data_IF_496937100692
#
_entry.id   IF_496937100692
#
_cell.length_a   1.000
_cell.length_b   1.000
_cell.length_c   1.000
_cell.angle_alpha   90.00
_cell.angle_beta   90.00
_cell.angle_gamma   90.00
#
_symmetry.space_group_name_H-M   'P 1'
#
loop_
_entity.id
_entity.type
_entity.pdbx_description
1 polymer ?
#
# COMPACT_ATOMS: atom_id res chain seq x y z
N UNK A 1 3.73 4.75 -34.23
CA UNK A 1 3.47 4.96 -32.72
C UNK A 1 4.70 5.22 -31.98
N UNK A 2 4.15 5.73 -30.54
CA UNK A 2 5.47 6.52 -29.45
C UNK A 2 5.99 5.06 -29.19
N UNK A 3 7.06 5.03 -28.99
CA UNK A 3 8.01 3.53 -28.57
C UNK A 3 8.47 3.41 -27.49
N UNK A 4 8.72 3.12 -26.65
CA UNK A 4 9.52 2.93 -25.20
C UNK A 4 9.69 4.58 -24.37
N UNK A 5 8.38 5.47 -24.50
CA UNK A 5 8.02 6.27 -23.70
C UNK A 5 8.56 6.35 -22.74
N UNK A 6 8.37 5.65 -21.67
CA UNK A 6 8.74 5.56 -20.41
C UNK A 6 10.12 5.36 -20.17
N UNK A 7 10.64 4.47 -20.38
CA UNK A 7 12.04 3.99 -20.72
C UNK A 7 13.24 5.32 -21.09
N UNK A 8 12.63 6.09 -22.28
CA UNK A 8 13.58 7.46 -22.24
C UNK A 8 12.87 8.25 -21.65
N UNK A 9 11.84 8.44 -20.62
CA UNK A 9 11.91 9.57 -19.66
C UNK A 9 12.51 9.00 -18.53
N UNK A 10 12.90 7.80 -18.07
CA UNK A 10 13.51 7.42 -17.43
C UNK A 10 15.75 7.56 -17.54
N UNK A 11 15.58 7.81 -18.72
CA UNK A 11 16.72 7.68 -19.04
C UNK A 11 17.26 9.72 -19.05
N UNK A 12 16.29 9.88 -19.61
CA UNK A 12 15.90 11.59 -19.38
C UNK A 12 16.41 11.97 -18.10
N UNK A 13 15.84 11.53 -17.18
CA UNK A 13 15.55 11.75 -15.40
C UNK A 13 16.82 11.74 -15.07
N UNK A 14 17.57 10.52 -15.47
CA UNK A 14 19.08 10.19 -14.88
C UNK A 14 20.13 11.13 -15.37
N UNK A 15 20.01 11.16 -16.71
CA UNK A 15 20.58 12.25 -17.29
C UNK A 15 20.95 13.41 -16.68
N UNK A 16 19.26 14.56 -16.68
CA UNK A 16 19.38 15.92 -16.13
C UNK A 16 19.61 15.22 -14.28
N UNK A 17 19.90 14.27 -13.64
CA UNK A 17 19.94 14.23 -12.48
C UNK A 17 18.95 14.64 -11.15
N UNK A 18 17.83 14.59 -12.10
CA UNK A 18 16.22 14.92 -11.30
C UNK A 18 15.76 13.50 -10.50
N UNK A 19 16.09 14.04 -8.95
CA UNK A 19 15.75 12.34 -7.94
C UNK A 19 13.89 12.67 -8.14
N UNK A 20 12.89 13.67 -7.99
CA UNK A 20 11.80 13.35 -8.28
C UNK A 20 10.84 14.11 -9.61
N UNK A 21 9.74 13.61 -9.72
CA UNK A 21 9.13 14.33 -10.71
C UNK A 21 9.28 15.25 -11.05
N UNK A 22 8.52 15.64 -9.72
CA UNK A 22 8.44 16.78 -10.19
C UNK A 22 9.50 18.52 -10.11
N UNK A 23 11.07 17.40 -10.40
CA UNK A 23 12.20 17.91 -10.80
C UNK A 23 12.19 18.22 -12.33
N UNK A 24 11.43 16.88 -12.94
CA UNK A 24 11.79 16.68 -14.42
C UNK A 24 10.28 17.35 -15.20
N UNK A 25 9.23 17.56 -14.53
CA UNK A 25 8.24 18.51 -15.00
C UNK A 25 8.57 20.05 -14.64
N UNK A 26 9.48 20.46 -13.72
CA UNK A 26 9.55 21.27 -13.92
C UNK A 26 11.02 21.91 -14.87
N UNK A 27 11.95 20.85 -15.25
CA UNK A 27 12.54 21.00 -16.20
C UNK A 27 12.51 21.24 -17.67
N UNK A 28 11.38 20.29 -17.69
CA UNK A 28 9.86 20.76 -19.18
C UNK A 28 9.87 21.92 -18.94
N UNK A 29 8.97 22.59 -18.20
CA UNK A 29 8.73 23.50 -17.79
C UNK A 29 9.84 24.86 -18.06
N UNK A 30 11.07 24.81 -17.78
CA UNK A 30 12.17 25.19 -18.09
C UNK A 30 12.31 25.54 -19.35
N UNK A 31 12.24 24.65 -20.32
CA UNK A 31 12.52 24.73 -21.87
C UNK A 31 11.12 25.49 -22.74
N UNK A 32 9.49 25.27 -21.61
CA UNK A 32 8.65 25.59 -22.37
C UNK A 32 7.66 25.60 -21.28
N UNK A 33 7.31 27.01 -20.82
CA UNK A 33 6.02 27.49 -19.51
C UNK A 33 4.58 27.00 -19.93
N UNK A 34 4.56 26.70 -21.34
CA UNK A 34 3.00 26.60 -21.20
C UNK A 34 3.07 24.60 -22.10
N UNK A 35 3.93 23.77 -21.58
CA UNK A 35 4.65 22.50 -21.86
C UNK A 35 3.13 21.42 -21.64
N UNK A 36 2.88 20.97 -22.12
CA UNK A 36 1.57 19.73 -21.22
C UNK A 36 2.61 18.92 -20.41
N UNK A 37 3.72 18.99 -20.54
CA UNK A 37 4.22 18.00 -19.55
C UNK A 37 3.93 18.21 -17.95
N UNK A 38 3.29 18.16 -17.46
CA UNK A 38 2.32 18.48 -15.67
C UNK A 38 2.88 17.86 -14.78
N UNK A 39 2.81 17.66 -13.31
CA UNK A 39 3.51 16.73 -12.58
C UNK A 39 2.27 15.40 -12.50
N UNK A 40 1.31 15.83 -12.94
CA UNK A 40 -0.12 14.47 -13.41
C UNK A 40 0.49 13.39 -14.14
N UNK A 41 0.58 13.74 -15.75
CA UNK A 41 0.88 13.75 -17.06
C UNK A 41 2.23 12.57 -16.38
N UNK A 42 3.38 13.69 -16.31
CA UNK A 42 4.28 13.03 -15.99
C UNK A 42 4.51 11.50 -15.13
N UNK A 43 3.79 11.32 -14.19
CA UNK A 43 3.66 10.34 -13.64
C UNK A 43 2.93 9.13 -14.35
N UNK A 44 2.11 8.92 -14.92
CA UNK A 44 0.98 7.94 -15.43
C UNK A 44 2.19 7.77 -16.77
N UNK A 45 3.54 8.82 -17.44
CA UNK A 45 4.34 8.74 -18.73
C UNK A 45 5.39 7.77 -18.07
N UNK A 46 5.79 8.39 -17.09
CA UNK A 46 7.28 7.74 -16.60
C UNK A 46 6.90 6.06 -15.97
N UNK A 47 5.56 5.84 -15.77
CA UNK A 47 5.00 4.12 -15.33
C UNK A 47 4.42 3.85 -16.78
N UNK A 48 4.86 4.00 -17.80
CA UNK A 48 4.09 3.65 -18.97
C UNK A 48 2.70 3.10 -18.78
N UNK A 49 2.12 4.20 -18.24
CA UNK A 49 0.31 3.75 -18.16
C UNK A 49 -0.32 4.79 -19.07
N UNK A 50 0.30 5.93 -19.51
CA UNK A 50 -0.43 6.33 -21.38
C UNK A 50 1.18 7.16 -21.60
N UNK A 51 0.91 7.99 -22.81
CA UNK A 51 1.91 8.31 -23.56
C UNK A 51 1.11 9.59 -24.27
N UNK A 52 2.30 10.51 -24.58
CA UNK A 52 1.92 12.02 -24.74
C UNK A 52 1.41 11.90 -26.11
N UNK A 53 -0.17 12.74 -26.12
CA UNK A 53 -0.50 12.80 -27.35
C UNK A 53 -0.09 14.03 -28.21
N UNK A 54 0.35 14.88 -27.03
CA UNK A 54 0.68 16.31 -28.14
C UNK A 54 1.96 16.13 -28.75
N UNK A 55 2.08 16.45 -29.79
CA UNK A 55 3.50 16.35 -30.79
C UNK A 55 4.46 17.70 -29.95
N UNK A 56 3.84 18.22 -29.47
CA UNK A 56 4.79 19.44 -29.22
C UNK A 56 5.92 19.17 -27.81
N UNK A 57 4.97 18.10 -26.91
CA UNK A 57 6.07 17.23 -25.80
C UNK A 57 6.95 16.84 -25.81
N UNK A 58 6.96 16.32 -27.31
CA UNK A 58 8.47 15.84 -28.08
C UNK A 58 9.62 16.59 -28.55
N UNK A 59 8.87 17.64 -29.10
CA UNK A 59 9.70 19.08 -29.33
C UNK A 59 10.34 19.55 -28.15
N UNK A 60 9.63 19.66 -27.04
CA UNK A 60 9.98 20.73 -26.13
C UNK A 60 10.64 19.48 -25.35
N UNK A 61 10.84 17.93 -25.12
CA UNK A 61 11.56 17.01 -24.45
C UNK A 61 13.57 17.05 -25.80
N UNK A 62 12.97 17.14 -27.43
CA UNK A 62 14.41 16.94 -27.98
C UNK A 62 15.11 18.68 -27.55
N UNK A 63 14.34 19.69 -27.29
CA UNK A 63 15.31 21.16 -26.68
C UNK A 63 15.70 20.57 -25.45
N UNK A 64 14.64 20.13 -24.44
CA UNK A 64 15.52 19.60 -22.78
C UNK A 64 17.09 18.70 -23.38
N UNK A 65 16.90 17.66 -24.05
CA UNK A 65 17.82 17.61 -24.46
C UNK A 65 19.40 18.01 -25.23
N UNK A 66 18.58 19.02 -26.11
CA UNK A 66 19.53 19.81 -26.79
C UNK A 66 20.20 18.79 -27.76
N UNK A 67 18.84 17.92 -28.41
CA UNK A 67 19.32 17.18 -29.48
C UNK A 67 19.27 17.63 -30.63
N UNK A 68 20.10 17.34 -31.85
CA UNK A 68 19.45 17.82 -32.98
C UNK A 68 18.73 17.13 -33.73
N UNK A 69 18.20 15.93 -33.40
CA UNK A 69 16.71 14.97 -33.78
C UNK A 69 15.30 16.02 -33.29
N UNK A 70 13.91 16.40 -34.12
CA UNK A 70 13.22 16.57 -34.15
C UNK A 70 12.44 16.13 -32.78
N UNK A 71 11.21 16.04 -32.65
CA UNK A 71 10.69 15.49 -31.37
C UNK A 71 10.17 14.34 -31.72
N UNK A 72 9.72 14.23 -33.35
CA UNK A 72 8.87 13.17 -33.75
C UNK A 72 10.14 12.02 -33.68
N UNK A 73 11.60 11.90 -33.96
CA UNK A 73 12.25 11.10 -33.91
C UNK A 73 12.63 10.59 -32.01
N UNK A 74 12.18 11.35 -31.58
CA UNK A 74 11.85 10.60 -30.05
C UNK A 74 10.79 10.28 -30.22
N UNK A 75 9.91 10.13 -30.57
CA UNK A 75 8.64 9.10 -30.37
C UNK A 75 8.96 8.01 -31.00
N UNK A 76 9.49 7.85 -32.08
CA UNK A 76 9.75 7.07 -32.64
C UNK A 76 11.27 6.30 -33.16
N UNK A 77 12.25 6.82 -32.46
CA UNK A 77 13.05 6.10 -32.01
C UNK A 77 13.10 4.71 -31.16
N UNK A 78 13.83 3.92 -31.45
CA UNK A 78 14.08 2.64 -30.71
C UNK A 78 14.76 3.34 -29.44
N UNK A 79 14.91 2.22 -27.86
CA UNK A 79 15.54 2.67 -27.08
C UNK A 79 17.22 2.40 -27.56
N UNK A 80 17.73 1.84 -28.15
CA UNK A 80 19.52 1.74 -28.31
C UNK A 80 19.88 3.30 -28.88
N UNK A 81 19.07 3.25 -30.18
CA UNK A 81 19.03 4.68 -30.93
C UNK A 81 19.08 6.01 -30.03
N UNK A 82 17.84 6.18 -29.46
CA UNK A 82 17.62 7.46 -28.27
C UNK A 82 18.61 7.52 -27.57
N UNK A 83 19.43 5.81 -26.79
CA UNK A 83 20.63 5.89 -25.85
C UNK A 83 21.87 6.38 -26.47
N UNK A 84 22.54 6.15 -27.81
CA UNK A 84 23.02 6.47 -28.49
C UNK A 84 23.20 7.88 -28.65
N UNK A 85 22.05 8.77 -28.72
CA UNK A 85 22.06 9.71 -28.97
C UNK A 85 22.42 10.95 -28.04
N UNK A 86 22.14 10.52 -26.79
CA UNK A 86 21.69 11.05 -26.06
C UNK A 86 23.50 11.19 -25.24
N UNK A 87 23.99 9.83 -25.28
CA UNK A 87 25.43 9.43 -24.93
C UNK A 87 26.39 10.27 -25.91
N UNK A 88 26.51 10.17 -26.86
CA UNK A 88 27.08 11.47 -28.07
C UNK A 88 26.76 12.36 -27.64
N UNK A 89 25.76 13.51 -27.63
CA UNK A 89 25.21 14.90 -27.23
C UNK A 89 26.39 14.91 -26.08
N UNK A 90 25.95 14.63 -24.74
CA UNK A 90 26.15 14.73 -23.56
C UNK A 90 27.90 14.28 -22.84
N UNK A 91 28.24 14.01 -23.93
CA UNK A 91 29.49 12.72 -23.83
C UNK A 91 29.56 12.13 -22.08
N UNK A 92 27.95 10.90 -22.08
CA UNK A 92 28.32 10.61 -21.04
C UNK A 92 28.47 9.06 -21.71
N UNK A 93 29.02 8.19 -20.88
CA UNK A 93 29.25 6.74 -21.58
C UNK A 93 28.15 5.68 -20.84
N UNK A 94 27.45 4.87 -22.10
CA UNK A 94 26.21 4.23 -21.45
C UNK A 94 26.00 3.57 -20.35
N UNK A 95 26.89 2.81 -20.00
CA UNK A 95 27.14 2.04 -18.57
C UNK A 95 26.97 3.39 -18.01
N UNK A 96 27.55 4.32 -17.45
CA UNK A 96 27.20 5.13 -16.65
C UNK A 96 26.06 5.78 -16.30
N UNK A 97 25.44 6.06 -17.54
CA UNK A 97 23.73 5.94 -17.53
C UNK A 97 23.02 5.36 -17.22
N UNK A 98 22.96 3.95 -17.65
CA UNK A 98 22.62 2.97 -16.82
C UNK A 98 22.50 2.67 -15.37
N UNK A 99 23.71 3.03 -15.03
CA UNK A 99 24.06 3.06 -13.74
C UNK A 99 23.36 4.05 -13.08
N UNK A 100 22.92 4.94 -13.12
CA UNK A 100 22.04 6.44 -12.82
C UNK A 100 21.11 5.94 -12.58
N UNK A 101 20.58 5.12 -13.57
CA UNK A 101 19.13 4.59 -13.77
C UNK A 101 18.89 3.57 -12.64
N UNK A 102 19.64 2.71 -12.70
CA UNK A 102 19.83 1.85 -11.66
C UNK A 102 19.56 2.62 -10.02
N UNK A 103 20.45 3.46 -9.67
CA UNK A 103 20.87 4.05 -8.65
C UNK A 103 19.24 4.95 -8.33
N UNK A 104 18.83 5.44 -9.35
CA UNK A 104 17.64 6.34 -9.04
C UNK A 104 16.60 5.43 -8.53
N UNK A 105 16.79 4.20 -9.34
CA UNK A 105 15.73 3.34 -8.67
C UNK A 105 15.29 2.91 -7.77
N UNK A 106 16.47 2.51 -7.13
CA UNK A 106 16.96 2.13 -5.67
C UNK A 106 16.80 3.09 -4.96
N UNK A 107 17.03 4.48 -4.90
CA UNK A 107 16.60 5.17 -4.00
C UNK A 107 15.37 5.97 -3.77
N UNK A 108 14.65 5.92 -5.52
CA UNK A 108 13.19 6.02 -5.29
C UNK A 108 12.35 5.01 -4.69
N UNK A 109 12.57 3.37 -4.77
CA UNK A 109 12.09 2.67 -4.02
C UNK A 109 12.64 2.91 -2.37
N UNK A 110 13.49 2.93 -2.14
CA UNK A 110 13.90 3.46 -0.78
C UNK A 110 13.02 4.25 0.06
N UNK A 111 12.72 5.19 -1.10
CA UNK A 111 11.88 6.32 -0.24
C UNK A 111 10.69 6.24 -0.56
N UNK A 112 10.08 4.88 -0.99
CA UNK A 112 8.49 4.72 -1.19
C UNK A 112 8.67 4.16 -0.17
N UNK A 113 9.40 2.75 -0.02
CA UNK A 113 9.65 2.12 1.11
C UNK A 113 9.59 2.58 2.89
N UNK A 114 10.64 3.41 2.85
CA UNK A 114 10.59 4.23 4.02
C UNK A 114 9.50 4.96 4.15
N UNK A 115 9.07 5.64 3.12
CA UNK A 115 7.33 6.58 3.38
C UNK A 115 5.99 5.65 3.47
N UNK A 116 6.41 4.32 2.82
CA UNK A 116 5.53 3.36 3.53
C UNK A 116 5.63 2.97 5.07
N UNK A 117 6.79 2.30 6.00
CA UNK A 117 7.21 2.23 7.05
C UNK A 117 6.26 3.33 7.85
N UNK A 118 6.70 4.63 7.24
CA UNK A 118 6.40 5.47 8.53
C UNK A 118 4.86 5.69 8.42
N UNK A 119 3.84 5.47 7.25
CA UNK A 119 2.85 5.20 7.00
C UNK A 119 1.86 4.43 7.93
N UNK A 120 2.49 3.01 7.61
CA UNK A 120 1.98 1.99 8.43
C UNK A 120 2.49 1.27 9.89
N UNK A 121 4.07 1.87 10.09
CA UNK A 121 4.24 1.42 11.39
C UNK A 121 3.31 1.59 12.55
N UNK A 122 3.14 0.73 13.68
CA UNK A 122 2.33 0.99 14.70
C UNK A 122 1.82 0.03 15.42
N UNK A 123 0.46 -0.05 16.81
CA UNK A 123 0.38 -0.73 16.43
C UNK A 123 -1.33 -0.60 16.25
N UNK A 124 -2.11 -1.76 15.97
CA UNK A 124 -3.50 -2.12 15.33
C UNK A 124 -4.34 -3.50 16.35
N UNK A 125 -5.51 -2.56 16.93
CA UNK A 125 -6.57 -3.32 17.22
C UNK A 125 -7.37 -3.88 16.13
N UNK A 126 -7.53 -5.30 16.03
CA UNK A 126 -7.87 -6.41 14.94
C UNK A 126 -9.20 -7.04 15.48
N UNK A 127 -10.20 -6.95 14.46
CA UNK A 127 -11.27 -7.51 14.61
C UNK A 127 -11.59 -8.36 13.33
N UNK A 128 -11.97 -9.80 13.68
CA UNK A 128 -12.50 -10.42 12.34
C UNK A 128 -13.49 -11.60 13.09
N UNK A 129 -14.12 -12.58 12.36
CA UNK A 129 -14.73 -13.61 13.06
C UNK A 129 -13.63 -14.84 13.48
N UNK A 130 -14.41 -15.61 13.99
CA UNK A 130 -13.62 -16.62 15.04
C UNK A 130 -13.38 -17.23 13.88
N UNK A 131 -11.80 -18.05 13.98
CA UNK A 131 -11.71 -19.32 12.85
C UNK A 131 -11.86 -20.50 14.06
N UNK A 132 -13.59 -20.81 14.59
CA UNK A 132 -13.81 -21.70 15.68
C UNK A 132 -14.84 -22.44 15.61
N UNK A 133 -14.95 -23.54 15.36
CA UNK A 133 -16.41 -24.10 14.94
C UNK A 133 -17.12 -23.96 16.15
N UNK A 134 -16.57 -24.11 17.79
CA UNK A 134 -17.07 -23.74 18.59
C UNK A 134 -17.68 -22.43 18.81
N UNK A 135 -16.58 -21.05 18.73
CA UNK A 135 -17.17 -19.44 18.67
C UNK A 135 -17.52 -19.39 17.47
N UNK A 136 -18.81 -20.39 16.57
CA UNK A 136 -19.26 -19.61 15.20
C UNK A 136 -19.80 -18.39 15.35
N UNK A 137 -19.49 -17.51 14.71
CA UNK A 137 -20.61 -16.63 14.83
C UNK A 137 -20.46 -14.99 15.70
N UNK A 138 -19.32 -15.87 16.47
CA UNK A 138 -18.42 -14.97 17.47
C UNK A 138 -17.63 -13.52 16.38
N UNK A 139 -16.98 -12.45 16.78
CA UNK A 139 -15.98 -11.79 17.09
C UNK A 139 -15.00 -12.34 17.51
N UNK A 140 -13.49 -12.10 16.95
CA UNK A 140 -12.26 -12.51 18.04
C UNK A 140 -11.87 -11.28 17.75
N UNK A 141 -11.04 -10.31 19.31
CA UNK A 141 -10.19 -9.67 19.05
C UNK A 141 -8.77 -10.16 18.74
N UNK A 142 -8.10 -9.14 18.43
CA UNK A 142 -6.50 -9.79 18.29
C UNK A 142 -5.46 -8.29 18.30
N UNK A 143 -4.36 -8.04 18.35
CA UNK A 143 -3.74 -7.18 17.82
C UNK A 143 -2.65 -7.63 17.13
N UNK A 144 -2.68 -6.44 15.97
CA UNK A 144 -1.19 -6.32 14.90
C UNK A 144 -0.43 -5.12 15.16
N UNK A 145 0.93 -5.56 15.86
CA UNK A 145 2.45 -4.60 15.56
C UNK A 145 2.81 -4.81 14.03
N UNK A 146 2.80 -3.46 13.87
CA UNK A 146 3.78 -3.56 12.43
C UNK A 146 5.17 -2.39 12.65
N UNK A 147 6.33 -3.01 12.17
CA UNK A 147 7.69 -2.53 12.46
C UNK A 147 8.34 -2.04 11.24
N UNK A 148 9.07 -1.39 10.74
CA UNK A 148 9.99 -1.42 9.85
C UNK A 148 11.36 -2.30 10.00
N UNK A 149 11.28 -3.49 9.18
CA UNK A 149 12.36 -4.05 9.24
C UNK A 149 13.84 -3.89 9.79
N UNK A 150 15.10 -4.49 9.66
CA UNK A 150 16.55 -4.33 10.42
C UNK A 150 16.68 -3.65 8.61
N UNK A 151 17.43 -2.28 8.29
CA UNK A 151 17.97 -1.88 7.29
C UNK A 151 16.73 -1.30 5.88
N UNK A 152 15.81 -1.05 6.40
CA UNK A 152 14.57 0.20 6.13
C UNK A 152 14.13 -1.04 4.85
N UNK A 153 14.37 -2.47 5.16
CA UNK A 153 13.88 -3.19 4.25
C UNK A 153 12.63 -4.36 4.77
N UNK A 154 11.72 -3.43 4.41
CA UNK A 154 10.19 -4.41 4.00
C UNK A 154 9.55 -3.82 5.36
N UNK A 155 8.75 -4.34 5.95
CA UNK A 155 7.31 -4.10 6.94
C UNK A 155 7.52 -5.96 7.77
N UNK A 156 7.95 -5.62 8.98
CA UNK A 156 7.34 -7.07 10.03
C UNK A 156 6.45 -6.56 10.72
N UNK A 157 5.52 -7.68 10.37
CA UNK A 157 4.42 -7.64 11.39
C UNK A 157 4.05 -8.98 12.47
N UNK A 158 3.79 -8.55 14.05
CA UNK A 158 3.57 -9.32 14.60
C UNK A 158 2.17 -9.35 15.35
N UNK A 159 1.42 -10.51 15.22
CA UNK A 159 -0.33 -10.68 15.10
C UNK A 159 -0.52 -11.32 16.61
N UNK A 160 -1.07 -10.88 17.47
CA UNK A 160 -1.60 -12.22 18.74
C UNK A 160 -3.06 -11.91 19.01
N UNK A 161 -3.60 -13.11 19.22
CA UNK A 161 -4.92 -13.14 20.17
C UNK A 161 -4.95 -13.74 21.15
N UNK A 162 -5.55 -13.59 22.38
CA UNK A 162 -5.94 -14.19 23.13
C UNK A 162 -6.90 -15.37 23.35
N UNK A 163 -6.76 -16.55 23.06
CA UNK A 163 -7.76 -17.76 22.93
C UNK A 163 -7.73 -18.64 24.74
N UNK A 164 -8.86 -19.34 24.65
CA UNK A 164 -8.84 -19.72 25.78
C UNK A 164 -7.39 -20.70 26.10
N UNK A 165 -7.23 -20.89 25.07
CA UNK A 165 -6.13 -22.00 25.25
C UNK A 165 -4.88 -21.90 25.26
N UNK A 166 -4.55 -20.42 25.54
CA UNK A 166 -3.41 -19.47 25.50
C UNK A 166 -3.14 -18.54 24.56
N UNK A 167 -1.98 -17.90 24.03
CA UNK A 167 -1.87 -16.99 23.40
C UNK A 167 -1.11 -17.37 22.55
N UNK A 168 -2.07 -17.26 20.76
CA UNK A 168 -1.66 -17.08 19.30
C UNK A 168 -0.45 -16.17 19.03
N UNK A 169 0.73 -16.50 18.58
CA UNK A 169 1.38 -15.48 18.33
C UNK A 169 1.92 -15.78 16.66
N UNK A 170 1.90 -14.89 15.82
CA UNK A 170 2.48 -14.78 14.53
C UNK A 170 3.29 -14.28 13.89
N UNK A 171 4.10 -14.20 13.52
CA UNK A 171 5.30 -13.50 12.87
C UNK A 171 5.17 -13.55 11.42
N UNK A 172 5.71 -12.34 10.63
CA UNK A 172 5.91 -12.77 9.44
C UNK A 172 6.48 -11.11 8.30
N UNK A 173 6.60 -11.20 7.14
CA UNK A 173 6.91 -9.89 6.55
C UNK A 173 5.51 -9.24 5.80
N UNK A 174 5.40 -8.34 5.64
CA UNK A 174 4.22 -7.40 5.25
C UNK A 174 5.02 -7.41 3.73
N UNK A 175 4.46 -7.35 2.61
CA UNK A 175 4.59 -6.81 0.98
C UNK A 175 3.32 -5.69 0.64
N UNK A 176 4.20 -4.77 0.51
CA UNK A 176 2.86 -3.71 -0.20
C UNK A 176 3.50 -3.62 -1.75
N UNK A 177 2.12 -4.13 -2.44
CA UNK A 177 1.61 -4.01 -3.73
C UNK A 177 0.75 -2.82 -4.16
N UNK A 178 1.13 -2.97 -5.73
CA UNK A 178 0.26 -1.80 -5.85
C UNK A 178 -1.23 -2.17 -5.90
N UNK A 179 -1.58 -3.13 -5.67
CA UNK A 179 -3.26 -3.87 -5.77
C UNK A 179 -3.24 -4.53 -4.14
N UNK A 180 -2.44 -4.08 -3.47
CA UNK A 180 -3.10 -4.61 -2.15
C UNK A 180 -1.77 -4.38 -1.11
N UNK A 181 -1.69 -4.86 0.22
CA UNK A 181 -1.26 -5.39 1.34
C UNK A 181 -0.68 -6.83 1.64
N UNK A 182 -0.24 -7.52 1.87
CA UNK A 182 -0.01 -8.89 2.07
C UNK A 182 0.77 -8.96 3.19
N UNK A 183 0.30 -10.23 3.75
CA UNK A 183 1.68 -10.84 4.46
C UNK A 183 1.09 -12.22 4.93
N UNK A 184 1.67 -13.35 4.78
CA UNK A 184 2.28 -14.67 5.23
C UNK A 184 2.79 -13.97 6.77
N UNK A 185 1.69 -14.70 7.97
CA UNK A 185 1.94 -14.83 9.30
C UNK A 185 2.06 -16.12 9.55
N UNK A 186 2.98 -16.61 10.54
CA UNK A 186 3.60 -18.26 10.94
C UNK A 186 3.53 -18.14 12.38
N UNK A 187 3.09 -18.98 13.38
CA UNK A 187 3.43 -19.26 14.70
C UNK A 187 5.10 -19.86 14.74
N UNK A 188 5.62 -19.65 15.88
CA UNK A 188 7.08 -19.76 15.75
C UNK A 188 7.02 -20.90 16.51
N UNK A 189 6.32 -21.21 17.39
CA UNK A 189 6.23 -23.13 18.21
C UNK A 189 4.90 -23.47 18.38
N UNK A 190 4.02 -23.57 16.85
CA UNK A 190 3.27 -24.31 16.29
C UNK A 190 3.14 -24.23 15.17
N UNK A 191 2.18 -24.80 14.34
CA UNK A 191 1.69 -24.54 12.96
C UNK A 191 0.39 -23.87 12.62
N UNK A 192 0.07 -22.79 13.08
CA UNK A 192 -0.56 -22.10 13.52
C UNK A 192 -0.30 -20.80 12.16
N UNK A 193 -1.00 -20.27 11.06
CA UNK A 193 -0.22 -19.57 9.93
C UNK A 193 -1.70 -18.96 9.31
N UNK A 194 -1.74 -17.61 9.41
CA UNK A 194 -2.47 -16.42 8.72
C UNK A 194 -1.90 -15.54 7.41
N UNK A 195 -2.69 -15.84 6.13
CA UNK A 195 -2.84 -15.11 5.14
C UNK A 195 -3.43 -13.98 5.47
N UNK A 196 -3.06 -12.84 5.47
CA UNK A 196 -3.41 -11.54 5.11
C UNK A 196 -3.32 -11.15 3.37
N UNK A 197 -5.04 -10.54 3.19
CA UNK A 197 -5.21 -9.93 1.69
C UNK A 197 -5.65 -8.63 1.91
N UNK A 198 -5.03 -7.36 1.97
CA UNK A 198 -5.27 -6.12 2.22
C UNK A 198 -5.79 -5.19 1.39
N UNK A 199 -6.85 -4.60 1.36
CA UNK A 199 -6.58 -3.29 0.22
C UNK A 199 -5.01 -2.16 0.59
N UNK A 200 -4.95 -1.66 -0.76
CA UNK A 200 -4.22 -0.62 -0.75
C UNK A 200 -4.04 0.35 0.56
N UNK A 201 -3.08 0.55 1.10
CA UNK A 201 -2.94 1.33 2.25
C UNK A 201 -2.92 2.62 1.66
N UNK A 202 -3.75 3.51 2.28
CA UNK A 202 -3.46 4.97 1.88
C UNK A 202 -3.19 5.89 3.49
N UNK A 203 -3.02 6.97 3.53
CA UNK A 203 -2.44 7.91 4.41
C UNK A 203 -3.26 8.23 5.00
N UNK A 204 -3.59 8.38 6.55
CA UNK A 204 -2.62 8.01 7.03
C UNK A 204 -2.42 6.81 7.74
N UNK A 205 -2.82 5.88 7.07
CA UNK A 205 -2.56 4.03 7.74
C UNK A 205 -3.72 4.16 8.66
N UNK A 206 -4.55 4.78 9.30
CA UNK A 206 -5.48 4.43 10.27
C UNK A 206 -5.87 3.48 10.62
N UNK A 207 -6.89 2.57 9.11
CA UNK A 207 -7.41 1.58 9.33
C UNK A 207 -6.84 0.49 8.26
N UNK A 208 -6.63 -0.37 8.24
CA UNK A 208 -6.39 -1.67 7.33
C UNK A 208 -7.63 -2.53 7.55
N UNK A 209 -8.20 -3.02 6.19
CA UNK A 209 -8.77 -4.19 6.10
C UNK A 209 -8.94 -4.62 4.44
N UNK A 210 -9.59 -5.97 4.46
CA UNK A 210 -9.71 -7.18 3.82
C UNK A 210 -9.83 -8.44 3.87
N UNK A 211 -9.27 -9.28 4.07
CA UNK A 211 -9.35 -10.77 4.18
C UNK A 211 -8.79 -11.51 4.91
N UNK A 212 -8.70 -11.99 5.93
CA UNK A 212 -7.36 -13.21 6.82
C UNK A 212 -7.85 -14.64 6.54
N UNK A 213 -7.14 -15.27 5.86
CA UNK A 213 -7.50 -16.64 5.52
C UNK A 213 -6.77 -17.11 6.35
N UNK A 214 -6.76 -18.65 6.91
CA UNK A 214 -6.35 -19.39 8.03
C UNK A 214 -7.02 -21.14 8.06
N UNK A 215 -6.09 -21.57 9.02
CA UNK A 215 -7.24 -22.91 9.15
C UNK A 215 -8.00 -22.86 10.77
N UNK A 216 -8.68 -23.44 10.77
CA UNK A 216 -9.22 -23.52 12.24
C UNK A 216 -8.83 -23.31 13.79
N UNK A 217 -8.61 -22.83 14.64
CA UNK A 217 -7.60 -22.64 15.55
C UNK A 217 -8.31 -23.53 16.56
N UNK A 218 -9.31 -23.25 16.84
CA UNK A 218 -10.12 -23.96 18.11
C UNK A 218 -10.41 -24.74 17.50
N UNK A 219 -10.68 -26.04 17.18
CA UNK A 219 -11.78 -27.21 16.83
C UNK A 219 -10.88 -28.47 16.64
N UNK A 220 -11.89 -29.93 16.02
CA UNK A 220 -11.50 -31.15 16.28
C UNK A 220 -10.35 -31.16 14.77
N UNK A 221 -10.67 -30.40 13.99
CA UNK A 221 -10.08 -30.44 12.42
C UNK A 221 -9.97 -28.92 11.49
N UNK A 222 -8.78 -29.15 11.44
CA UNK A 222 -7.86 -27.90 10.41
C UNK A 222 -8.89 -27.04 9.40
N UNK A 223 -10.37 -26.98 9.30
CA UNK A 223 -10.73 -26.22 8.37
C UNK A 223 -10.40 -25.16 7.47
N UNK A 224 -10.22 -25.26 6.49
CA UNK A 224 -9.92 -24.21 5.76
C UNK A 224 -11.05 -22.68 5.66
N UNK A 225 -10.57 -21.87 6.40
CA UNK A 225 -11.29 -21.04 6.46
C UNK A 225 -11.06 -19.54 6.03
N UNK A 226 -11.99 -18.64 5.41
CA UNK A 226 -11.59 -17.19 5.34
C UNK A 226 -12.43 -15.94 5.98
N UNK A 227 -12.27 -15.21 6.52
CA UNK A 227 -12.91 -14.04 7.36
C UNK A 227 -12.62 -12.87 7.11
N UNK A 228 -13.25 -11.77 6.45
CA UNK A 228 -13.34 -10.32 7.11
C UNK A 228 -12.42 -9.78 7.94
N UNK A 229 -11.22 -9.20 7.50
CA UNK A 229 -10.75 -8.76 8.72
C UNK A 229 -10.71 -7.13 8.68
N UNK A 230 -10.44 -6.51 10.07
CA UNK A 230 -10.79 -5.20 9.93
C UNK A 230 -9.89 -4.62 11.27
N UNK A 231 -8.67 -3.77 10.85
CA UNK A 231 -7.90 -3.61 11.58
C UNK A 231 -7.54 -1.88 12.18
N UNK A 232 -7.74 -1.52 12.99
CA UNK A 232 -7.60 0.03 13.63
C UNK A 232 -6.56 0.60 14.08
N UNK A 233 -6.00 1.62 13.76
CA UNK A 233 -4.47 2.12 14.29
C UNK A 233 -5.03 2.23 15.47
N UNK A 234 -4.16 2.42 16.91
CA UNK A 234 -3.74 2.51 18.36
C UNK A 234 -2.62 4.05 18.33
N UNK A 235 -3.18 4.94 19.11
CA UNK A 235 -2.18 5.66 19.31
C UNK A 235 -1.07 5.09 20.38
N UNK A 236 -1.83 3.98 21.47
CA UNK A 236 -1.28 3.31 22.22
C UNK A 236 -0.91 1.81 22.38
N UNK A 237 -0.16 1.10 22.74
CA UNK A 237 -0.48 -0.68 21.96
C UNK A 237 -1.48 -0.62 23.49
N UNK A 238 -2.43 -1.80 22.39
CA UNK A 238 -3.43 -2.59 23.27
C UNK A 238 -2.18 -3.12 24.25
N UNK A 239 -3.19 -3.39 25.84
CA UNK A 239 -2.85 -4.31 26.85
C UNK A 239 -2.16 -5.38 26.52
N UNK A 240 -1.20 -5.93 26.86
CA UNK A 240 -0.95 -7.61 26.30
C UNK A 240 -2.18 -8.84 26.85
N UNK A 241 -2.70 -8.31 27.82
CA UNK A 241 -3.92 -9.14 27.78
C UNK A 241 -5.50 -8.49 27.38
N UNK A 242 -5.15 -7.58 26.26
CA UNK A 242 -6.25 -7.39 25.73
C UNK A 242 -6.54 -7.98 23.98
N UNK A 243 -8.18 -8.39 23.88
CA UNK A 243 -7.92 -9.41 22.93
C UNK A 243 -8.59 -10.62 23.23
N UNK A 244 -8.67 -12.03 22.62
CA UNK A 244 -10.08 -12.49 22.31
C UNK A 244 -11.53 -12.52 22.37
N UNK A 245 -12.65 -13.55 22.31
CA UNK A 245 -13.43 -13.56 21.74
C UNK A 245 -14.30 -12.28 22.26
N UNK A 246 -15.25 -11.39 21.69
CA UNK A 246 -16.03 -10.82 21.87
C UNK A 246 -17.25 -10.91 22.23
N UNK A 247 -17.53 -10.90 23.38
CA UNK A 247 -19.33 -11.42 23.40
C UNK A 247 -20.36 -10.80 22.69
N UNK A 248 -21.63 -11.99 22.56
CA UNK A 248 -22.47 -11.67 21.43
C UNK A 248 -23.01 -10.30 21.22
N UNK A 249 -23.31 -9.92 22.44
CA UNK A 249 -23.84 -8.76 22.40
C UNK A 249 -22.74 -7.37 22.40
N UNK A 250 -21.57 -7.58 22.28
CA UNK A 250 -20.28 -6.62 22.65
C UNK A 250 -20.02 -5.66 21.24
N UNK A 251 -19.89 -4.63 21.56
CA UNK A 251 -19.85 -3.80 20.66
C UNK A 251 -18.33 -3.27 20.18
N UNK A 252 -18.04 -3.43 18.98
CA UNK A 252 -16.62 -2.57 18.62
C UNK A 252 -16.33 -1.53 18.98
N UNK A 253 -16.96 -0.11 19.01
CA UNK A 253 -16.81 0.56 19.12
C UNK A 253 -16.65 1.25 20.23
N UNK A 254 -17.25 0.27 21.85
CA UNK A 254 -17.37 0.04 23.02
C UNK A 254 -15.72 -0.38 23.28
N UNK A 255 -15.42 -1.32 22.80
CA UNK A 255 -14.48 -2.07 22.91
C UNK A 255 -12.85 -0.80 22.57
N UNK A 256 -13.17 -0.39 21.32
CA UNK A 256 -12.20 0.92 20.85
C UNK A 256 -12.58 2.00 21.43
N UNK A 257 -13.12 2.15 22.31
CA UNK A 257 -13.31 3.45 22.96
C UNK A 257 -12.81 3.08 24.25
N UNK A 258 -12.43 1.52 25.11
CA UNK A 258 -11.70 1.13 25.79
C UNK A 258 -10.14 1.43 26.02
N UNK A 259 -9.99 1.26 24.11
CA UNK A 259 -8.20 1.93 24.00
C UNK A 259 -7.83 2.97 23.92
N UNK A 260 -8.90 4.02 24.10
CA UNK A 260 -8.75 5.69 23.34
C UNK A 260 -9.36 6.10 22.06
N UNK A 261 -10.04 5.47 21.14
CA UNK A 261 -10.67 5.46 20.21
C UNK A 261 -11.77 6.10 19.87
N UNK A 262 -12.60 7.11 20.79
CA UNK A 262 -13.46 7.76 20.97
C UNK A 262 -14.39 8.39 19.52
N UNK A 263 -15.18 8.04 18.74
CA UNK A 263 -15.82 7.66 17.85
C UNK A 263 -17.07 8.77 18.06
N UNK A 264 -17.35 9.62 16.84
CA UNK A 264 -18.47 10.20 16.40
C UNK A 264 -19.65 9.39 16.31
N UNK A 265 -21.12 9.31 16.72
CA UNK A 265 -22.06 8.39 16.11
C UNK A 265 -22.09 7.04 16.65
N UNK A 266 -21.30 6.75 17.98
CA UNK A 266 -20.89 5.01 17.93
C UNK A 266 -22.05 4.25 17.59
N UNK A 267 -23.57 4.19 17.99
CA UNK A 267 -24.02 3.25 17.67
C UNK A 267 -24.41 3.07 15.72
N UNK A 268 -24.24 3.82 14.89
CA UNK A 268 -24.20 3.96 13.60
C UNK A 268 -22.92 3.55 13.15
N UNK A 269 -21.72 3.85 13.45
CA UNK A 269 -20.79 3.52 13.09
C UNK A 269 -20.19 1.72 13.58
N UNK A 270 -20.67 1.62 14.96
CA UNK A 270 -20.65 0.23 15.16
C UNK A 270 -21.20 -1.19 14.23
N UNK A 271 -22.43 -0.78 14.15
CA UNK A 271 -23.32 -1.08 12.96
C UNK A 271 -22.84 -1.72 11.79
N UNK A 272 -21.73 -0.66 11.05
CA UNK A 272 -21.36 -0.46 9.52
C UNK A 272 -19.99 -1.42 10.26
N UNK A 273 -19.65 -1.40 11.66
CA UNK A 273 -18.40 -2.35 11.23
C UNK A 273 -18.59 -4.10 11.51
N UNK A 274 -19.80 -4.09 12.03
CA UNK A 274 -20.14 -5.25 12.55
C UNK A 274 -20.66 -5.52 10.68
N UNK A 275 -21.40 -4.96 10.12
CA UNK A 275 -21.96 -5.61 8.84
C UNK A 275 -20.58 -5.66 7.88
N UNK A 276 -19.26 -4.78 7.70
CA UNK A 276 -18.47 -5.32 7.55
C UNK A 276 -18.10 -6.59 7.49
N UNK A 277 -18.06 -6.58 9.11
CA UNK A 277 -16.86 -8.34 9.13
C UNK A 277 -18.18 -9.50 9.14
N UNK A 278 -19.34 -9.19 8.99
CA UNK A 278 -20.38 -9.88 8.72
C UNK A 278 -19.77 -10.52 6.90
N UNK A 279 -19.70 -10.06 6.34
CA UNK A 279 -20.09 -10.31 4.59
C UNK A 279 -20.90 -11.10 3.99
N UNK A 280 -20.86 -10.19 2.98
CA UNK A 280 -22.22 -10.51 2.32
C UNK A 280 -22.06 -11.39 1.07
N UNK A 281 -22.18 -12.92 1.37
CA UNK A 281 -21.74 -13.58 0.05
C UNK A 281 -23.21 -14.03 -0.33
N UNK A 282 -24.26 -13.12 -1.41
CA UNK A 282 -25.11 -13.41 -1.63
C UNK A 282 -25.42 -13.99 -2.97
N UNK A 283 -24.82 -13.66 -4.07
CA UNK A 283 -24.70 -13.78 -5.41
C UNK A 283 -24.15 -15.06 -5.99
N UNK A 284 -23.56 -16.22 -5.17
CA UNK A 284 -22.35 -17.08 -5.13
C UNK A 284 -21.23 -17.04 -5.94
N UNK A 285 -21.21 -16.01 -6.42
CA UNK A 285 -19.70 -15.02 -7.26
C UNK A 285 -18.69 -15.41 -6.06
N UNK A 286 -17.53 -14.92 -6.97
CA UNK A 286 -16.31 -14.39 -5.81
C UNK A 286 -16.86 -13.66 -4.89
N UNK A 287 -16.21 -14.39 -3.30
CA UNK A 287 -16.67 -13.01 -2.38
C UNK A 287 -15.45 -11.89 -2.72
N UNK A 288 -16.26 -10.81 -2.79
CA UNK A 288 -15.20 -9.09 -3.02
C UNK A 288 -15.97 -8.67 -2.12
N UNK A 289 -15.25 -7.78 -1.11
CA UNK A 289 -15.37 -6.35 -1.13
C UNK A 289 -15.92 -5.32 -1.80
N UNK A 290 -17.02 -4.87 -1.64
CA UNK A 290 -17.24 -3.53 -2.46
C UNK A 290 -16.19 -2.34 -1.55
N UNK A 291 -15.88 -1.65 -2.88
CA UNK A 291 -15.09 -0.75 -1.88
C UNK A 291 -15.41 0.67 -1.45
N UNK A 292 -16.43 0.61 -1.50
CA UNK A 292 -17.50 1.62 -1.06
C UNK A 292 -17.82 1.50 0.23
N UNK A 293 -17.65 0.06 0.56
CA UNK A 293 -17.78 -0.73 2.08
C UNK A 293 -16.93 -0.08 2.94
N UNK A 294 -15.47 -0.21 2.71
CA UNK A 294 -14.40 -0.44 3.15
C UNK A 294 -13.99 1.14 3.29
N UNK A 295 -14.36 1.95 2.20
CA UNK A 295 -13.62 3.69 1.85
C UNK A 295 -14.77 4.19 3.13
N UNK A 296 -16.27 3.70 3.89
CA UNK A 296 -16.97 4.53 4.20
C UNK A 296 -16.32 4.22 5.58
N UNK A 297 -15.90 3.02 6.15
CA UNK A 297 -15.08 3.15 7.43
C UNK A 297 -13.88 3.95 7.19
N UNK A 298 -12.90 3.73 6.15
CA UNK A 298 -11.78 4.25 6.53
C UNK A 298 -11.99 6.03 6.45
N UNK A 299 -13.16 6.64 5.65
CA UNK A 299 -13.09 7.83 5.89
C UNK A 299 -13.81 8.41 7.15
N UNK A 300 -14.01 7.71 8.09
CA UNK A 300 -14.47 7.97 9.57
C UNK A 300 -13.29 7.87 10.70
N UNK A 301 -12.71 7.05 10.80
CA UNK A 301 -11.06 6.85 11.17
C UNK A 301 -10.01 7.32 11.02
N UNK A 302 -9.84 7.82 9.25
CA UNK A 302 -8.80 8.39 8.62
C UNK A 302 -9.22 10.68 9.17
N UNK A 303 -10.58 10.71 9.54
CA UNK A 303 -10.89 12.07 10.32
C UNK A 303 -10.86 12.10 11.68
N UNK A 304 -10.96 10.98 12.01
CA UNK A 304 -10.46 10.61 14.05
C UNK A 304 -9.14 10.80 13.97
N UNK A 305 -8.41 10.27 13.47
CA UNK A 305 -6.42 9.85 13.00
C UNK A 305 -6.21 11.37 13.01
N UNK A 306 -6.76 12.14 12.00
CA UNK A 306 -6.30 13.63 11.75
C UNK A 306 -6.77 14.74 12.80
N UNK A 307 -7.45 14.91 13.05
CA UNK A 307 -8.25 15.15 14.25
C UNK A 307 -6.96 15.51 15.48
N UNK A 308 -7.19 14.23 16.11
CA UNK A 308 -6.32 14.00 17.31
C UNK A 308 -4.49 14.19 16.87
N UNK A 309 -4.28 14.09 15.75
CA UNK A 309 -2.71 14.39 15.50
C UNK A 309 -1.96 15.69 15.94
N UNK A 310 -1.64 16.07 17.15
CA UNK A 310 -0.44 16.89 17.32
C UNK A 310 0.69 16.62 16.73
#
# INVERSE_FOLDING_TARGET
>A
MAQHIAQKLRLTAALLGTVARKDLAAAFRGVNPKTAFDLGRADKWLQGRAQPRELSVYDDWSKLLKLEQPGAWIAESDLPGFTAAICARHGIERAELERRVGAQFETASGHEERSLGLALAGTYACYSRALSPYYRGLLIRGSLSIETGPGAHGLTAAYREALPTGQLLLGGLMTSAKRGLYAHLKETSGEAQFFLCLFPHSRPGSVLGGYLCGTTIIGPEPQPSLTRILMIRLRNPAPERWGGYLPPDGSIVDDLASLGVAIEQPEMIDRQLAQFLAGDSKDGGASQIPPAEFRGILDVFDRHWLRHSD
#
